data_IF_191755940894
#
_entry.id   IF_191755940894
#
_cell.length_a   1.000
_cell.length_b   1.000
_cell.length_c   1.000
_cell.angle_alpha   90.00
_cell.angle_beta   90.00
_cell.angle_gamma   90.00
#
_symmetry.space_group_name_H-M   'P 1'
#
loop_
_entity.id
_entity.type
_entity.pdbx_description
1 polymer ?
#
# COMPACT_ATOMS: atom_id res chain seq x y z
N UNK A 1 26.95 5.34 37.55
CA UNK A 1 26.10 4.54 35.86
C UNK A 1 25.13 4.73 36.21
N UNK A 2 23.81 5.84 35.68
CA UNK A 2 22.63 6.14 35.37
C UNK A 2 22.01 4.90 34.17
N UNK A 3 21.72 3.65 34.80
CA UNK A 3 20.97 3.06 34.11
C UNK A 3 19.49 3.54 33.32
N UNK A 4 19.87 4.18 32.51
CA UNK A 4 18.48 4.72 32.03
C UNK A 4 17.43 3.35 31.20
N UNK A 5 16.42 3.00 31.99
CA UNK A 5 15.28 1.83 31.56
C UNK A 5 14.91 3.04 30.43
N UNK A 6 14.85 2.55 29.04
CA UNK A 6 13.81 2.97 28.33
C UNK A 6 12.53 2.37 28.85
N UNK A 7 11.93 3.28 29.27
CA UNK A 7 10.41 3.22 28.93
C UNK A 7 9.54 4.34 28.47
N UNK A 8 8.26 3.90 27.60
CA UNK A 8 7.01 4.26 27.14
C UNK A 8 5.58 4.22 27.56
N UNK A 9 4.76 5.11 27.01
CA UNK A 9 3.36 4.72 27.07
C UNK A 9 2.64 4.07 26.53
N UNK A 10 1.77 2.80 26.89
CA UNK A 10 1.27 1.74 26.33
C UNK A 10 0.16 2.65 24.87
N UNK A 11 -0.01 2.30 24.17
CA UNK A 11 -1.01 2.90 22.74
C UNK A 11 -2.25 2.36 23.21
N UNK A 12 -2.47 1.15 24.09
CA UNK A 12 -3.51 0.36 24.35
C UNK A 12 -4.66 0.99 25.85
N UNK A 13 -3.38 1.47 26.69
CA UNK A 13 -4.13 1.72 28.32
C UNK A 13 -3.32 2.80 28.50
N UNK A 14 -2.35 3.43 28.13
CA UNK A 14 -1.76 4.84 28.53
C UNK A 14 -0.60 4.28 29.49
N UNK A 15 -0.45 3.48 30.37
CA UNK A 15 0.28 2.76 31.32
C UNK A 15 1.88 2.75 31.25
N UNK A 16 2.63 3.05 31.72
CA UNK A 16 4.02 3.27 31.46
C UNK A 16 4.69 1.93 31.55
N UNK A 17 5.18 1.37 30.31
CA UNK A 17 5.87 0.27 30.49
C UNK A 17 7.38 0.10 30.14
N UNK A 18 8.20 -0.39 29.98
CA UNK A 18 9.25 -1.10 29.34
C UNK A 18 9.49 -1.12 28.35
N UNK A 19 10.09 -0.60 27.10
CA UNK A 19 9.73 -0.84 25.43
C UNK A 19 10.22 -2.00 25.34
N UNK A 20 9.24 -2.91 24.60
CA UNK A 20 9.39 -4.06 24.22
C UNK A 20 9.29 -4.29 22.50
N UNK A 21 9.83 -5.80 22.09
CA UNK A 21 9.37 -5.48 20.72
C UNK A 21 7.91 -5.25 20.37
N UNK A 22 6.85 -5.93 20.91
CA UNK A 22 5.69 -5.77 20.94
C UNK A 22 4.95 -4.25 20.66
N UNK A 23 6.17 -3.25 21.53
CA UNK A 23 5.30 -1.89 22.00
C UNK A 23 4.15 -2.04 23.03
N UNK A 24 3.66 -2.76 23.56
CA UNK A 24 2.58 -2.97 24.20
C UNK A 24 2.84 -3.52 25.82
N UNK A 25 2.60 -2.72 26.36
CA UNK A 25 2.63 -3.32 28.01
C UNK A 25 2.09 -4.86 27.97
N UNK A 26 2.49 -5.94 29.12
CA UNK A 26 2.58 -7.19 29.38
C UNK A 26 0.97 -7.38 29.26
N UNK A 27 0.02 -6.37 30.28
CA UNK A 27 -1.17 -6.82 30.60
C UNK A 27 -2.37 -6.81 29.13
N UNK A 28 -1.66 -5.40 27.97
CA UNK A 28 -2.38 -5.68 26.83
C UNK A 28 -2.14 -6.86 25.61
N UNK A 29 -1.02 -7.17 26.03
CA UNK A 29 -0.67 -8.25 25.01
C UNK A 29 -1.34 -9.55 25.43
N UNK A 30 -1.32 -9.63 26.73
CA UNK A 30 -1.96 -10.83 27.00
C UNK A 30 -3.51 -10.69 26.62
N UNK A 31 -4.19 -9.18 26.89
CA UNK A 31 -5.57 -9.27 25.99
C UNK A 31 -5.74 -9.59 24.70
N UNK A 32 -4.69 -9.32 23.79
CA UNK A 32 -4.47 -9.58 22.45
C UNK A 32 -4.40 -11.48 22.60
N UNK A 33 -3.49 -12.02 23.45
CA UNK A 33 -3.22 -13.24 22.75
C UNK A 33 -4.66 -14.24 23.61
N UNK A 34 -5.29 -13.54 24.38
CA UNK A 34 -6.39 -14.09 25.21
C UNK A 34 -7.49 -14.27 24.16
N UNK A 35 -7.94 -12.87 23.48
CA UNK A 35 -8.80 -12.80 22.30
C UNK A 35 -8.60 -13.63 21.10
N UNK A 36 -7.10 -14.04 20.63
CA UNK A 36 -7.02 -14.96 20.03
C UNK A 36 -6.98 -16.45 19.65
N UNK A 37 -6.59 -16.76 21.48
CA UNK A 37 -7.15 -17.90 22.00
C UNK A 37 -8.50 -18.49 21.91
N UNK A 38 -9.97 -17.18 21.69
CA UNK A 38 -10.90 -16.95 22.34
C UNK A 38 -11.07 -17.30 20.43
N UNK A 39 -10.85 -16.77 19.79
CA UNK A 39 -11.39 -16.94 18.22
C UNK A 39 -10.53 -17.85 17.49
N UNK A 40 -9.65 -18.53 17.87
CA UNK A 40 -9.08 -19.78 17.48
C UNK A 40 -10.37 -21.30 17.89
N UNK A 41 -10.47 -21.23 19.55
CA UNK A 41 -11.58 -21.62 19.74
C UNK A 41 -12.96 -21.98 19.15
N UNK A 42 -13.22 -20.87 19.03
CA UNK A 42 -14.37 -20.89 17.77
C UNK A 42 -14.55 -21.35 16.40
N UNK A 43 -13.47 -20.87 16.04
CA UNK A 43 -13.06 -21.24 14.29
C UNK A 43 -12.94 -22.73 14.33
N UNK A 44 -12.42 -23.57 15.25
CA UNK A 44 -11.60 -24.80 15.24
C UNK A 44 -13.26 -25.65 15.85
N UNK A 45 -14.56 -25.25 16.66
CA UNK A 45 -15.43 -25.65 17.46
C UNK A 45 -16.64 -25.56 15.79
N UNK A 46 -16.56 -24.35 14.72
CA UNK A 46 -17.34 -24.23 13.59
C UNK A 46 -16.89 -23.82 12.40
N UNK A 47 -16.23 -24.65 11.86
CA UNK A 47 -15.46 -24.57 10.39
C UNK A 47 -15.89 -23.44 9.74
N UNK A 48 -17.13 -23.52 9.52
CA UNK A 48 -18.20 -22.85 8.79
C UNK A 48 -18.64 -21.10 8.87
N UNK A 49 -18.39 -20.73 10.10
CA UNK A 49 -18.52 -19.46 10.56
C UNK A 49 -17.89 -18.40 9.73
N UNK A 50 -18.98 -17.23 9.32
CA UNK A 50 -18.84 -16.44 8.41
C UNK A 50 -18.00 -15.28 9.71
N UNK A 51 -17.60 -14.13 9.13
CA UNK A 51 -17.02 -13.17 9.91
C UNK A 51 -17.65 -12.60 10.68
N UNK A 52 -18.84 -12.42 10.39
CA UNK A 52 -19.67 -12.16 11.06
C UNK A 52 -20.43 -12.77 12.73
N UNK A 53 -20.47 -13.63 12.32
CA UNK A 53 -21.20 -14.47 13.44
C UNK A 53 -19.63 -14.79 14.14
N UNK A 54 -18.32 -15.19 13.72
CA UNK A 54 -17.15 -14.72 14.61
C UNK A 54 -17.72 -13.64 15.78
N UNK A 55 -17.55 -12.53 14.77
CA UNK A 55 -17.26 -11.19 15.57
C UNK A 55 -18.53 -10.97 16.75
N UNK A 56 -19.93 -11.71 16.52
CA UNK A 56 -20.67 -11.71 17.50
C UNK A 56 -20.24 -13.12 18.77
N UNK A 57 -19.91 -13.98 18.20
CA UNK A 57 -19.28 -14.66 19.58
C UNK A 57 -18.15 -14.06 20.68
N UNK A 58 -17.61 -13.37 19.56
CA UNK A 58 -16.18 -13.51 20.51
C UNK A 58 -16.60 -11.86 21.06
N UNK A 59 -17.77 -11.24 20.75
CA UNK A 59 -18.11 -9.71 21.07
C UNK A 59 -17.07 -8.81 20.74
N UNK A 60 -16.39 -8.71 19.78
CA UNK A 60 -15.53 -7.68 18.71
C UNK A 60 -15.93 -7.20 17.96
N UNK A 61 -15.35 -6.41 17.22
CA UNK A 61 -15.95 -5.66 16.15
C UNK A 61 -15.48 -6.37 14.33
N UNK A 62 -16.18 -6.57 13.64
CA UNK A 62 -15.70 -7.19 12.14
C UNK A 62 -14.62 -6.59 12.01
N UNK A 63 -14.46 -5.13 11.90
CA UNK A 63 -13.08 -4.81 11.20
C UNK A 63 -11.79 -5.37 11.54
N UNK A 64 -11.86 -5.35 12.96
CA UNK A 64 -10.57 -6.09 14.11
C UNK A 64 -10.24 -7.78 13.25
N UNK A 65 -11.23 -8.56 13.65
CA UNK A 65 -11.01 -9.75 12.29
C UNK A 65 -10.49 -9.70 11.05
N UNK A 66 -10.84 -8.75 10.65
CA UNK A 66 -10.96 -8.26 9.19
C UNK A 66 -9.21 -7.87 9.41
N UNK A 67 -8.83 -7.37 10.26
CA UNK A 67 -7.50 -6.73 10.49
C UNK A 67 -6.35 -7.77 11.07
N UNK A 68 -7.02 -8.80 11.24
CA UNK A 68 -6.18 -10.29 11.69
C UNK A 68 -6.05 -10.97 10.99
N UNK A 69 -7.03 -10.98 9.75
CA UNK A 69 -6.85 -11.92 8.38
C UNK A 69 -5.42 -11.46 7.64
N UNK A 70 -5.49 -10.27 7.20
CA UNK A 70 -5.15 -9.00 6.82
C UNK A 70 -3.36 -9.43 7.45
N UNK A 71 -3.17 -9.56 8.33
CA UNK A 71 -1.83 -9.69 9.21
C UNK A 71 -1.69 -11.13 8.91
N UNK A 72 -2.49 -11.72 8.52
CA UNK A 72 -1.95 -13.76 8.40
C UNK A 72 -2.23 -14.45 10.10
N UNK A 73 -2.85 -13.81 10.82
CA UNK A 73 -2.85 -14.62 12.04
C UNK A 73 -4.12 -15.57 12.23
N UNK A 74 -5.06 -15.42 11.33
CA UNK A 74 -5.98 -16.01 10.79
C UNK A 74 -5.80 -16.91 9.52
N UNK A 75 -5.63 -18.13 9.44
CA UNK A 75 -5.87 -18.98 8.12
C UNK A 75 -7.20 -19.25 7.30
N UNK A 76 -7.13 -18.29 6.16
CA UNK A 76 -8.73 -18.22 5.52
C UNK A 76 -8.53 -19.24 4.45
N UNK A 77 -7.33 -20.55 4.30
CA UNK A 77 -7.49 -21.35 3.49
C UNK A 77 -8.53 -22.59 4.26
N UNK A 78 -8.06 -22.53 5.86
CA UNK A 78 -8.65 -23.76 6.41
C UNK A 78 -10.28 -23.25 7.07
N UNK A 79 -10.50 -22.08 7.07
CA UNK A 79 -11.81 -21.43 6.91
C UNK A 79 -12.71 -20.89 5.68
N UNK A 80 -13.68 -21.66 4.97
CA UNK A 80 -14.16 -21.53 3.37
C UNK A 80 -15.26 -20.10 3.73
N UNK A 81 -15.91 -20.13 4.70
CA UNK A 81 -16.99 -18.80 4.99
C UNK A 81 -16.27 -17.54 5.05
N UNK A 82 -14.86 -17.63 5.39
CA UNK A 82 -14.17 -16.71 6.49
C UNK A 82 -13.60 -15.72 5.05
N UNK A 83 -13.81 -14.59 5.44
CA UNK A 83 -13.79 -13.45 4.43
C UNK A 83 -13.43 -11.94 4.86
N UNK A 84 -12.23 -11.89 4.15
CA UNK A 84 -11.74 -10.13 4.47
C UNK A 84 -12.55 -9.21 3.65
N UNK A 85 -12.54 -7.68 3.48
CA UNK A 85 -13.03 -6.67 3.09
C UNK A 85 -12.54 -6.10 1.81
N UNK A 86 -12.25 -5.53 0.74
CA UNK A 86 -12.21 -4.97 -0.59
C UNK A 86 -11.83 -3.70 0.19
N UNK A 87 -10.69 -3.00 0.02
CA UNK A 87 -10.54 -1.56 0.89
C UNK A 87 -11.25 -0.26 -0.28
N UNK A 88 -12.05 -0.65 -1.32
CA UNK A 88 -12.54 0.58 -2.13
C UNK A 88 -14.02 -0.06 -2.07
N UNK A 89 -14.55 -1.02 -2.07
CA UNK A 89 -15.81 -1.34 -2.34
C UNK A 89 -16.99 -2.06 -1.47
N UNK A 90 -15.82 -2.18 -0.04
CA UNK A 90 -16.26 -3.84 1.02
C UNK A 90 -16.70 -4.73 0.84
N UNK A 91 -16.47 -5.28 -0.62
CA UNK A 91 -16.99 -6.61 -0.84
C UNK A 91 -16.48 -7.78 -0.25
N UNK A 92 -16.59 -8.70 0.25
CA UNK A 92 -16.20 -9.66 0.60
C UNK A 92 -15.21 -10.77 -0.46
N UNK A 93 -13.04 -10.43 -0.12
CA UNK A 93 -12.78 -11.04 -0.61
C UNK A 93 -11.86 -12.06 -0.02
N UNK A 94 -11.48 -13.01 -0.25
CA UNK A 94 -10.42 -14.54 -0.27
C UNK A 94 -8.93 -13.81 0.20
N UNK A 95 -8.84 -13.24 -0.82
CA UNK A 95 -7.34 -13.03 -0.94
C UNK A 95 -6.83 -11.56 -1.78
N UNK A 96 -6.02 -10.97 -1.36
CA UNK A 96 -5.44 -9.68 -1.81
C UNK A 96 -6.18 -8.59 -0.91
N UNK A 97 -5.77 -7.66 -1.50
CA UNK A 97 -6.34 -6.17 -0.51
C UNK A 97 -7.60 -5.63 -1.43
N UNK A 98 -7.52 -6.20 -2.89
CA UNK A 98 -9.00 -5.78 -3.77
C UNK A 98 -8.95 -6.95 -4.69
N UNK A 99 -10.48 -6.45 -4.53
CA UNK A 99 -11.50 -7.36 -5.40
C UNK A 99 -11.03 -7.14 -6.59
N UNK A 100 -11.24 -8.50 -7.70
CA UNK A 100 -11.06 -8.56 -9.27
C UNK A 100 -11.26 -7.28 -10.04
N UNK A 101 -12.44 -7.07 -9.42
CA UNK A 101 -13.46 -5.57 -10.50
C UNK A 101 -12.66 -4.62 -9.97
N UNK A 102 -12.47 -3.91 -8.95
CA UNK A 102 -11.59 -3.16 -8.29
C UNK A 102 -10.00 -3.12 -8.83
N UNK A 103 -9.26 -3.78 -9.07
CA UNK A 103 -8.43 -4.39 -9.22
C UNK A 103 -8.05 -3.88 -11.27
N UNK A 104 -9.03 -4.63 -11.83
CA UNK A 104 -9.24 -4.20 -13.47
C UNK A 104 -9.79 -2.86 -13.36
N UNK A 105 -10.49 -2.05 -12.69
CA UNK A 105 -11.00 -0.75 -12.98
C UNK A 105 -9.71 0.19 -12.67
N UNK A 106 -8.57 -0.05 -11.58
CA UNK A 106 -7.78 0.50 -11.11
C UNK A 106 -6.35 0.65 -12.69
N UNK A 107 -6.12 -0.65 -12.90
CA UNK A 107 -5.82 -1.11 -14.14
C UNK A 107 -5.65 -0.19 -15.49
N UNK A 108 -7.17 -0.10 -15.75
CA UNK A 108 -7.46 0.26 -16.75
C UNK A 108 -7.39 1.75 -16.77
N UNK A 109 -7.46 2.69 -15.54
CA UNK A 109 -7.31 3.91 -15.64
C UNK A 109 -6.15 4.58 -15.62
N UNK A 110 -5.27 3.79 -14.85
CA UNK A 110 -4.10 3.64 -14.86
C UNK A 110 -3.28 3.36 -16.44
N UNK A 111 -3.71 2.44 -17.23
CA UNK A 111 -3.15 2.21 -18.71
C UNK A 111 -3.76 3.32 -19.20
N UNK A 112 -5.22 4.40 -19.04
CA UNK A 112 -5.48 5.11 -20.15
C UNK A 112 -5.16 6.20 -20.02
N UNK A 113 -4.28 6.53 -18.64
CA UNK A 113 -3.92 7.90 -18.12
C UNK A 113 -2.45 7.56 -18.56
N UNK A 114 -1.57 6.70 -18.93
CA UNK A 114 -0.35 6.55 -19.88
C UNK A 114 -0.21 6.56 -21.31
N UNK A 115 -1.19 6.01 -21.91
CA UNK A 115 -1.61 6.48 -22.91
C UNK A 115 -1.51 7.65 -23.38
N UNK A 116 -2.92 8.86 -22.43
CA UNK A 116 -2.86 9.97 -22.54
C UNK A 116 -1.89 10.80 -22.82
N UNK A 117 -0.74 10.42 -21.89
CA UNK A 117 0.20 10.97 -21.48
C UNK A 117 1.39 11.14 -23.02
N UNK A 118 1.79 9.62 -23.13
CA UNK A 118 2.23 9.31 -24.28
C UNK A 118 1.81 10.06 -25.73
N UNK A 119 0.42 10.55 -26.09
CA UNK A 119 0.07 10.96 -27.29
C UNK A 119 0.30 12.18 -26.98
N UNK A 120 0.04 13.05 -25.66
CA UNK A 120 0.37 14.21 -25.17
C UNK A 120 2.23 14.64 -26.09
N UNK A 121 3.08 13.68 -25.29
CA UNK A 121 4.57 14.02 -25.66
C UNK A 121 4.34 13.58 -27.11
N UNK A 122 4.05 13.22 -28.07
CA UNK A 122 3.85 13.20 -29.40
C UNK A 122 3.20 14.55 -30.12
N UNK A 123 2.04 14.54 -29.63
CA UNK A 123 2.47 16.27 -30.14
C UNK A 123 3.11 16.98 -29.80
N UNK A 124 3.54 17.62 -28.29
CA UNK A 124 4.62 18.13 -27.75
C UNK A 124 5.87 17.99 -28.89
N UNK A 125 6.32 17.01 -29.36
CA UNK A 125 7.44 16.86 -30.31
C UNK A 125 7.32 17.08 -31.47
N UNK A 126 5.94 17.11 -31.88
CA UNK A 126 5.60 17.41 -33.67
C UNK A 126 5.73 19.07 -33.25
N UNK A 127 4.93 19.42 -32.76
CA UNK A 127 4.86 21.26 -32.11
C UNK A 127 6.85 21.61 -32.66
N UNK A 128 7.60 21.12 -31.24
CA UNK A 128 8.56 21.14 -31.30
C UNK A 128 9.64 21.10 -32.48
N UNK A 129 9.60 19.88 -33.10
CA UNK A 129 9.84 19.83 -35.33
C UNK A 129 9.48 20.86 -35.99
N UNK A 130 8.19 21.46 -35.93
CA UNK A 130 7.71 22.10 -36.65
C UNK A 130 8.31 23.66 -36.32
N UNK A 131 8.12 24.35 -35.03
CA UNK A 131 8.57 25.29 -34.57
C UNK A 131 10.37 25.57 -34.76
N UNK A 132 11.01 24.46 -34.95
CA UNK A 132 12.55 24.04 -34.79
C UNK A 132 12.75 24.58 -36.66
N UNK A 133 12.02 23.49 -37.34
CA UNK A 133 11.78 23.91 -38.92
C UNK A 133 11.44 25.42 -39.64
N UNK A 134 10.53 26.05 -38.59
CA UNK A 134 10.67 27.33 -39.17
C UNK A 134 11.27 28.20 -38.68
N UNK A 135 12.43 28.02 -37.55
CA UNK A 135 13.07 28.77 -37.44
C UNK A 135 14.41 28.78 -38.04
N UNK A 136 14.68 27.64 -38.57
CA UNK A 136 15.99 27.18 -39.82
C UNK A 136 15.41 28.07 -40.72
N UNK A 137 14.08 28.33 -41.40
CA UNK A 137 13.70 28.72 -42.79
C UNK A 137 13.72 30.35 -42.34
N UNK A 138 13.63 30.90 -41.61
CA UNK A 138 14.26 32.51 -41.11
C UNK A 138 15.31 33.01 -41.13
N UNK A 139 16.32 32.07 -41.36
CA UNK A 139 17.41 32.44 -41.63
C UNK A 139 18.90 32.81 -40.47
N UNK A 140 17.83 32.48 -39.28
CA UNK A 140 18.93 32.60 -38.00
C UNK A 140 19.95 31.72 -37.95
N UNK A 141 21.26 31.69 -38.35
CA UNK A 141 22.27 31.21 -38.03
C UNK A 141 22.45 30.27 -36.98
N UNK A 142 22.47 28.73 -36.96
CA UNK A 142 22.92 27.92 -35.66
C UNK A 142 24.27 28.48 -35.25
N UNK A 143 24.47 29.16 -34.24
CA UNK A 143 25.91 29.54 -34.17
C UNK A 143 26.71 28.06 -33.73
N UNK A 144 27.06 27.49 -34.90
CA UNK A 144 28.12 26.59 -34.53
C UNK A 144 29.60 27.52 -33.97
N UNK A 145 29.91 26.81 -32.42
CA UNK A 145 31.16 27.44 -32.09
C UNK A 145 32.56 26.81 -32.96
N UNK A 146 32.77 28.03 -33.50
CA UNK A 146 34.11 27.82 -34.19
C UNK A 146 35.06 27.47 -33.40
N UNK A 147 35.69 26.29 -33.53
CA UNK A 147 37.12 26.16 -32.34
C UNK A 147 37.89 26.22 -33.75
N UNK A 148 38.93 28.03 -33.91
CA UNK A 148 39.38 27.91 -34.91
C UNK A 148 40.69 27.09 -34.75
N UNK A 149 41.64 26.55 -35.43
CA UNK A 149 42.59 25.75 -35.44
C UNK A 149 43.83 26.65 -35.37
N UNK A 150 44.12 26.73 -34.43
CA UNK A 150 45.70 27.43 -34.20
C UNK A 150 46.60 26.85 -34.62
N UNK A 151 46.72 27.24 -36.13
CA UNK A 151 48.23 26.49 -36.47
C UNK A 151 48.94 27.87 -36.25
N UNK A 152 50.10 27.91 -35.46
CA UNK A 152 51.16 29.22 -35.56
C UNK A 152 52.28 28.26 -36.26
N UNK A 153 52.49 28.87 -37.31
CA UNK A 153 53.79 28.55 -37.93
C UNK A 153 54.20 29.92 -37.79
N UNK A 154 56.00 29.88 -37.28
CA UNK A 154 56.57 31.66 -36.57
C UNK A 154 57.68 30.85 -35.90
#
# INVERSE_FOLDING_TARGET
>A
MTSELRVDHCPGCGRIYQINLRQLCAACTAAEDALMNRMEKELRANRKLTTEELAERVEERPELIRAWIRKGKLKVYDYPNLTDACDLCEAPIRKGKLCQSCSMRIQSEVAHVYEQERLMQERKRRENIFFEQAQIKKGKPRRIGACFPFLRAG
#
